data_IF_919564501119
#
_entry.id   IF_919564501119
#
_cell.length_a   1.000
_cell.length_b   1.000
_cell.length_c   1.000
_cell.angle_alpha   90.00
_cell.angle_beta   90.00
_cell.angle_gamma   90.00
#
_symmetry.space_group_name_H-M   'P 1'
#
loop_
_entity.id
_entity.type
_entity.pdbx_description
1 polymer ?
#
# COMPACT_ATOMS: atom_id res chain seq x y z
N UNK A 1 24.78 26.44 60.56
CA UNK A 1 23.99 26.47 59.91
C UNK A 1 24.52 26.65 58.03
N UNK A 2 24.57 25.20 57.63
CA UNK A 2 24.97 25.36 56.10
C UNK A 2 23.69 25.10 55.34
N UNK A 3 23.06 25.94 54.28
CA UNK A 3 21.64 25.58 53.30
C UNK A 3 22.05 25.05 52.64
N UNK A 4 21.37 24.14 52.20
CA UNK A 4 21.89 23.03 51.26
C UNK A 4 20.57 23.63 50.15
N UNK A 5 21.26 23.91 48.65
CA UNK A 5 20.47 24.50 47.61
C UNK A 5 19.93 23.33 46.86
N UNK A 6 18.89 22.31 46.75
CA UNK A 6 17.97 21.31 46.22
C UNK A 6 17.64 22.54 44.71
N UNK A 7 18.35 21.88 43.46
CA UNK A 7 17.65 22.34 42.04
C UNK A 7 16.86 21.14 41.94
N UNK A 8 15.15 21.53 41.59
CA UNK A 8 14.20 20.37 41.06
C UNK A 8 15.07 20.43 39.56
N UNK A 9 15.05 18.93 39.16
CA UNK A 9 15.39 18.23 37.94
C UNK A 9 13.69 18.18 37.40
N UNK A 10 13.42 19.19 36.53
CA UNK A 10 12.40 19.01 35.23
C UNK A 10 12.50 17.82 34.42
N UNK A 11 11.89 16.65 34.17
CA UNK A 11 11.84 15.69 33.82
C UNK A 11 11.14 15.86 32.10
N UNK A 12 11.82 16.80 31.15
CA UNK A 12 10.86 16.52 30.16
C UNK A 12 10.77 15.84 29.44
N UNK A 13 10.14 15.44 29.08
CA UNK A 13 8.99 14.16 28.56
C UNK A 13 8.98 14.85 27.08
N UNK A 14 10.30 14.67 26.15
CA UNK A 14 10.01 14.56 24.66
C UNK A 14 9.32 13.72 23.91
N UNK A 15 7.86 13.92 23.73
CA UNK A 15 6.96 12.84 23.22
C UNK A 15 7.20 13.20 21.35
N UNK A 16 7.88 12.30 21.27
CA UNK A 16 8.68 12.37 19.90
C UNK A 16 7.51 11.60 19.38
N UNK A 17 6.73 12.27 17.74
CA UNK A 17 6.33 11.19 17.28
C UNK A 17 6.97 10.53 16.55
N UNK A 18 6.17 9.07 16.50
CA UNK A 18 6.60 8.25 16.03
C UNK A 18 5.89 8.55 14.53
N UNK A 19 6.41 9.05 13.72
CA UNK A 19 6.65 9.03 12.10
C UNK A 19 6.20 7.50 11.43
N UNK A 20 5.21 7.17 11.41
CA UNK A 20 4.61 5.96 10.89
C UNK A 20 4.41 6.26 9.62
N UNK A 21 5.06 5.76 8.53
CA UNK A 21 5.13 6.11 6.79
C UNK A 21 3.47 5.41 6.59
N UNK A 22 2.64 6.27 5.81
CA UNK A 22 1.32 5.82 5.43
C UNK A 22 1.63 5.13 4.66
N UNK A 23 0.91 4.17 4.02
CA UNK A 23 1.06 3.30 2.77
C UNK A 23 0.55 4.48 1.77
N UNK A 24 1.54 4.55 0.47
CA UNK A 24 0.66 5.77 -0.55
C UNK A 24 -0.19 4.77 -1.11
N UNK A 25 -0.42 3.55 -1.10
CA UNK A 25 -1.38 2.45 -1.57
C UNK A 25 -1.95 1.41 -0.84
N UNK A 26 -3.44 1.50 -0.72
CA UNK A 26 -3.95 0.55 -0.12
C UNK A 26 -4.74 0.20 -0.98
N UNK A 27 -5.51 -1.01 -0.70
CA UNK A 27 -6.26 -2.33 -1.46
C UNK A 27 -7.59 -2.75 -0.89
N UNK A 28 -8.87 -3.08 -1.11
CA UNK A 28 -9.75 -3.48 -0.11
C UNK A 28 -10.32 -4.29 -0.72
N UNK A 29 -10.17 -5.76 -0.81
CA UNK A 29 -9.76 -5.93 0.66
C UNK A 29 -8.06 -5.91 0.81
N UNK A 30 -7.58 -5.93 1.83
CA UNK A 30 -6.22 -6.25 2.11
C UNK A 30 -5.46 -6.82 1.68
N UNK A 31 -5.92 -8.31 1.62
CA UNK A 31 -5.63 -9.25 1.19
C UNK A 31 -6.52 -10.18 -0.06
N UNK A 32 -6.07 -9.38 -0.79
CA UNK A 32 -6.50 -9.63 -2.15
C UNK A 32 -5.80 -10.95 -3.29
N UNK A 33 -6.76 -11.63 -3.49
CA UNK A 33 -6.17 -12.87 -4.37
C UNK A 33 -6.59 -12.57 -5.98
N UNK A 34 -6.18 -13.40 -6.97
CA UNK A 34 -6.10 -12.59 -8.45
C UNK A 34 -8.03 -13.40 -9.03
N UNK A 35 -8.53 -14.02 -8.00
CA UNK A 35 -9.86 -14.35 -8.21
C UNK A 35 -11.20 -13.57 -7.88
N UNK A 36 -10.60 -12.43 -7.04
CA UNK A 36 -11.88 -11.56 -6.91
C UNK A 36 -11.43 -10.09 -7.41
N UNK A 37 -12.25 -9.17 -7.05
CA UNK A 37 -12.29 -8.04 -6.99
C UNK A 37 -11.78 -7.17 -6.20
N UNK A 38 -10.97 -6.17 -6.22
CA UNK A 38 -10.91 -4.83 -5.32
C UNK A 38 -11.19 -3.66 -5.72
N UNK A 39 -10.90 -2.98 -4.70
CA UNK A 39 -10.72 -1.48 -4.62
C UNK A 39 -9.41 -1.24 -4.02
N UNK A 40 -8.48 -0.27 -4.93
CA UNK A 40 -7.55 0.30 -5.09
C UNK A 40 -7.62 2.13 -4.03
N UNK A 41 -6.87 2.13 -3.13
CA UNK A 41 -6.81 3.60 -3.03
C UNK A 41 -5.51 4.11 -3.27
N UNK A 42 -5.37 5.59 -3.47
CA UNK A 42 -4.26 6.22 -3.53
C UNK A 42 -4.26 7.41 -3.03
N UNK A 43 -3.16 7.71 -2.00
CA UNK A 43 -2.50 9.14 -1.49
C UNK A 43 -1.87 9.52 -2.37
N UNK A 44 -2.04 10.72 -2.78
CA UNK A 44 -1.65 12.11 -3.95
C UNK A 44 -0.39 12.82 -2.77
N UNK A 45 -0.34 12.81 -1.87
CA UNK A 45 0.60 13.54 -0.19
C UNK A 45 1.46 12.54 -0.16
N UNK A 46 1.67 11.00 -0.64
CA UNK A 46 2.79 10.47 -0.41
C UNK A 46 3.79 10.15 -1.55
N UNK A 47 4.85 9.38 -0.89
CA UNK A 47 5.80 9.24 -2.00
C UNK A 47 6.23 10.26 -2.77
N UNK A 48 6.26 10.64 -4.10
CA UNK A 48 7.13 11.42 -4.70
C UNK A 48 5.70 12.80 -4.66
N UNK A 49 4.76 12.33 -4.38
CA UNK A 49 3.93 13.62 -4.21
C UNK A 49 3.27 14.50 -5.13
N UNK A 50 3.61 14.02 -6.84
CA UNK A 50 3.68 14.51 -7.99
C UNK A 50 2.43 14.87 -8.15
N UNK A 51 1.23 14.73 -7.71
CA UNK A 51 0.02 14.52 -7.82
C UNK A 51 -0.78 15.48 -6.54
N UNK A 52 -0.36 15.35 -5.56
CA UNK A 52 -0.48 16.57 -4.52
C UNK A 52 -1.20 17.71 -4.96
N UNK A 53 -2.69 17.83 -4.55
CA UNK A 53 -3.59 19.13 -4.86
C UNK A 53 -3.89 19.41 -6.12
N UNK A 54 -3.36 18.20 -6.76
CA UNK A 54 -4.11 18.25 -8.62
C UNK A 54 -5.62 18.04 -8.96
N UNK A 55 -5.95 19.03 -9.56
CA UNK A 55 -7.45 19.62 -9.91
C UNK A 55 -7.93 18.87 -11.17
N UNK A 56 -6.86 18.40 -11.65
CA UNK A 56 -7.46 17.56 -13.12
C UNK A 56 -8.18 16.21 -12.90
N UNK A 57 -7.93 15.08 -14.28
CA UNK A 57 -8.33 13.86 -13.75
C UNK A 57 -7.36 13.31 -13.63
N UNK A 58 -7.00 12.05 -12.74
CA UNK A 58 -6.08 11.74 -12.51
C UNK A 58 -6.30 9.51 -13.27
N UNK A 59 -4.98 9.46 -13.86
CA UNK A 59 -5.09 7.92 -14.55
C UNK A 59 -3.91 7.03 -13.92
N UNK A 60 -4.53 5.64 -14.27
CA UNK A 60 -3.23 4.64 -13.62
C UNK A 60 -2.66 4.15 -14.87
N UNK A 61 -1.12 4.25 -14.92
CA UNK A 61 -0.70 3.51 -15.78
C UNK A 61 -0.61 2.16 -14.70
N UNK A 62 -1.63 0.91 -15.01
CA UNK A 62 -0.78 -0.10 -14.30
C UNK A 62 -0.91 -1.17 -15.32
N UNK A 63 -0.49 -2.36 -14.67
CA UNK A 63 -0.41 -3.30 -15.29
C UNK A 63 -0.10 -5.01 -14.14
N UNK A 64 0.57 -6.05 -13.99
CA UNK A 64 1.21 -6.72 -13.31
C UNK A 64 2.09 -7.75 -13.51
N UNK A 65 2.92 -8.13 -12.03
CA UNK A 65 3.90 -9.27 -12.08
C UNK A 65 3.33 -10.25 -12.27
N UNK A 66 4.23 -11.33 -12.86
CA UNK A 66 3.49 -12.93 -12.91
C UNK A 66 4.52 -13.59 -12.48
N UNK A 67 4.60 -14.78 -12.51
CA UNK A 67 5.56 -15.90 -12.47
C UNK A 67 6.26 -15.76 -13.73
N UNK A 68 5.95 -15.49 -15.31
CA UNK A 68 6.69 -14.99 -16.50
C UNK A 68 7.29 -13.99 -16.08
N UNK A 69 7.19 -12.97 -14.68
CA UNK A 69 8.29 -11.53 -15.28
C UNK A 69 9.30 -11.77 -15.05
N UNK A 70 10.46 -11.60 -15.16
CA UNK A 70 12.19 -11.68 -15.05
C UNK A 70 12.40 -10.76 -13.85
N UNK A 71 11.77 -9.51 -13.32
CA UNK A 71 12.17 -8.74 -12.56
C UNK A 71 10.76 -7.78 -12.24
N UNK A 72 10.84 -6.97 -11.36
CA UNK A 72 9.93 -5.80 -10.73
C UNK A 72 9.53 -4.95 -11.87
N UNK A 73 10.38 -5.17 -12.82
CA UNK A 73 10.13 -3.94 -13.91
C UNK A 73 9.47 -4.47 -14.87
N UNK A 74 9.63 -5.44 -15.18
CA UNK A 74 8.96 -6.11 -16.72
C UNK A 74 7.52 -6.76 -16.24
N UNK A 75 6.65 -5.67 -16.51
CA UNK A 75 5.13 -5.96 -16.48
C UNK A 75 4.62 -6.35 -16.93
N UNK A 76 3.75 -7.15 -17.00
CA UNK A 76 2.69 -8.06 -17.73
C UNK A 76 1.53 -7.33 -17.78
N UNK A 77 0.59 -7.67 -19.49
CA UNK A 77 -0.66 -7.21 -19.05
C UNK A 77 -0.69 -5.70 -18.76
N UNK A 78 0.13 -4.84 -19.10
CA UNK A 78 -0.38 -3.38 -18.72
C UNK A 78 -1.67 -3.10 -19.81
N UNK A 79 -2.30 -2.35 -18.32
CA UNK A 79 -4.09 -2.58 -19.02
C UNK A 79 -4.26 -1.44 -20.16
N UNK A 80 -3.62 -0.06 -20.19
CA UNK A 80 -3.46 0.56 -21.16
C UNK A 80 -1.64 1.42 -21.79
N UNK A 81 -1.57 1.46 -22.27
CA UNK A 81 -0.45 2.16 -23.11
C UNK A 81 -0.25 3.93 -22.29
N UNK A 82 0.61 3.96 -22.17
CA UNK A 82 1.27 5.27 -21.64
C UNK A 82 0.96 6.26 -22.46
N UNK A 83 0.00 7.25 -21.24
CA UNK A 83 -0.50 8.53 -22.32
C UNK A 83 -1.76 8.32 -22.53
N UNK A 84 -2.54 6.76 -22.27
CA UNK A 84 -3.59 6.75 -22.97
C UNK A 84 -4.75 6.80 -22.03
N UNK A 85 -5.74 7.83 -22.20
CA UNK A 85 -6.94 8.25 -21.14
C UNK A 85 -8.16 7.39 -21.07
N UNK A 86 -8.47 6.17 -20.32
CA UNK A 86 -9.92 5.25 -20.80
C UNK A 86 -10.49 5.42 -19.43
N UNK A 87 -11.85 5.10 -19.71
CA UNK A 87 -12.47 4.82 -18.55
C UNK A 87 -11.61 3.83 -17.68
N UNK A 88 -11.17 2.62 -17.47
CA UNK A 88 -10.95 1.71 -16.68
C UNK A 88 -10.02 2.15 -16.32
N UNK A 89 -8.97 2.97 -16.20
CA UNK A 89 -7.93 3.15 -15.26
C UNK A 89 -8.22 4.53 -14.85
N UNK A 90 -9.00 5.62 -15.32
CA UNK A 90 -9.51 6.77 -14.43
C UNK A 90 -9.58 6.29 -12.70
N UNK A 91 -9.68 7.15 -12.69
CA UNK A 91 -9.77 7.43 -11.18
C UNK A 91 -10.88 8.21 -10.87
N UNK A 92 -10.97 7.94 -9.51
CA UNK A 92 -12.42 8.79 -8.73
C UNK A 92 -11.73 8.91 -7.44
N UNK A 93 -12.09 10.36 -7.49
CA UNK A 93 -11.79 11.25 -6.38
C UNK A 93 -12.58 11.27 -5.07
N UNK A 94 -12.02 10.73 -3.60
CA UNK A 94 -12.88 10.40 -2.90
C UNK A 94 -12.55 11.64 -1.95
N UNK A 95 -11.72 12.05 -1.65
CA UNK A 95 -11.56 13.34 -0.84
C UNK A 95 -10.66 13.63 -1.11
N UNK A 96 -9.63 14.92 -0.75
CA UNK A 96 -8.35 16.23 -0.77
C UNK A 96 -7.47 14.76 -0.80
N UNK A 97 -7.13 14.83 -2.20
CA UNK A 97 -5.47 13.97 -2.26
C UNK A 97 -5.95 12.53 -2.31
N UNK A 98 -7.27 12.20 -1.52
CA UNK A 98 -7.59 10.52 -1.77
C UNK A 98 -8.27 10.14 -2.87
N UNK A 99 -7.91 9.19 -3.82
CA UNK A 99 -8.10 8.48 -4.98
C UNK A 99 -8.98 7.20 -5.18
N UNK A 100 -9.63 6.77 -5.59
CA UNK A 100 -10.09 5.54 -6.07
C UNK A 100 -9.78 4.54 -7.37
N UNK A 101 -9.61 3.72 -7.42
CA UNK A 101 -9.84 2.66 -8.62
C UNK A 101 -10.66 1.14 -8.51
N UNK A 102 -11.37 1.37 -8.92
CA UNK A 102 -12.04 -0.51 -8.63
C UNK A 102 -11.19 -1.45 -10.17
N UNK A 103 -10.95 -2.19 -9.70
CA UNK A 103 -10.22 -3.45 -10.24
C UNK A 103 -11.27 -4.68 -10.20
N UNK A 104 -11.91 -5.18 -11.49
CA UNK A 104 -13.10 -6.29 -11.48
C UNK A 104 -13.70 -6.53 -12.42
N UNK A 105 -13.97 -6.95 -12.73
CA UNK A 105 -14.64 -8.71 -12.00
C UNK A 105 -14.34 -9.19 -10.61
N UNK A 106 -12.46 -9.74 -11.13
CA UNK A 106 -11.43 -9.61 -10.90
C UNK A 106 -10.19 -9.44 -11.40
N UNK A 107 -9.29 -9.47 -10.24
CA UNK A 107 -7.85 -9.31 -10.65
C UNK A 107 -7.64 -9.72 -12.18
N UNK A 108 -8.08 -10.81 -12.49
CA UNK A 108 -7.43 -11.91 -13.08
C UNK A 108 -7.92 -11.48 -14.31
N UNK A 109 -9.57 -11.44 -14.29
CA UNK A 109 -10.32 -10.88 -15.69
C UNK A 109 -10.35 -9.32 -16.28
N UNK A 110 -9.91 -8.46 -15.22
CA UNK A 110 -9.44 -7.04 -15.31
C UNK A 110 -8.29 -7.27 -16.44
N UNK A 111 -7.20 -7.50 -15.90
CA UNK A 111 -5.76 -7.31 -16.48
C UNK A 111 -5.80 -8.56 -18.31
N UNK A 112 -6.75 -9.78 -17.79
CA UNK A 112 -6.88 -10.64 -18.98
C UNK A 112 -6.14 -11.35 -18.70
N UNK A 113 -5.43 -11.90 -17.61
CA UNK A 113 -4.34 -12.91 -17.14
C UNK A 113 -4.95 -14.24 -17.04
N UNK A 114 -4.57 -15.07 -17.94
CA UNK A 114 -4.67 -16.61 -18.25
C UNK A 114 -4.50 -17.65 -17.36
N UNK A 115 -5.54 -18.33 -17.21
CA UNK A 115 -5.12 -19.30 -15.71
C UNK A 115 -4.07 -19.75 -15.36
N UNK A 116 -3.26 -20.05 -16.07
CA UNK A 116 -1.90 -20.90 -16.21
C UNK A 116 -0.70 -20.22 -15.88
N UNK A 117 -1.19 -19.06 -15.21
CA UNK A 117 0.04 -18.20 -15.31
C UNK A 117 -0.63 -16.96 -13.64
N UNK A 118 0.21 -17.12 -12.65
CA UNK A 118 0.42 -16.70 -11.33
C UNK A 118 0.32 -15.31 -11.41
N UNK A 119 -0.49 -14.70 -10.64
CA UNK A 119 -0.41 -12.74 -10.11
C UNK A 119 0.26 -12.90 -9.22
N UNK A 120 1.41 -11.71 -9.05
CA UNK A 120 1.86 -12.11 -7.72
C UNK A 120 2.24 -10.55 -7.07
N UNK A 121 2.08 -9.56 -8.16
CA UNK A 121 1.56 -8.14 -7.61
C UNK A 121 1.20 -7.34 -8.64
N UNK A 122 0.28 -6.31 -8.16
CA UNK A 122 -0.83 -5.16 -9.44
C UNK A 122 1.20 -4.09 -9.21
N UNK A 123 1.24 -3.30 -10.26
CA UNK A 123 2.20 -2.47 -10.62
C UNK A 123 1.14 -0.90 -11.06
N UNK A 124 1.91 0.55 -10.60
CA UNK A 124 0.95 1.34 -10.74
C UNK A 124 2.36 2.36 -10.87
N UNK A 125 2.16 3.33 -11.63
CA UNK A 125 2.08 5.00 -11.45
C UNK A 125 0.85 5.29 -12.03
N UNK A 126 0.74 6.73 -11.16
CA UNK A 126 -0.47 7.24 -11.28
C UNK A 126 0.08 8.76 -11.79
N UNK A 127 -0.74 9.24 -12.98
CA UNK A 127 -0.45 10.41 -13.71
C UNK A 127 -1.62 11.60 -13.91
N UNK A 128 -1.51 12.54 -14.17
CA UNK A 128 -2.14 13.34 -15.12
C UNK A 128 -2.59 13.24 -16.48
N UNK A 129 -3.47 13.17 -16.87
CA UNK A 129 -4.38 13.07 -18.21
C UNK A 129 -3.39 13.55 -19.25
N UNK A 130 -3.00 14.34 -18.87
CA UNK A 130 -1.96 14.88 -19.76
C UNK A 130 -0.13 14.24 -19.85
N UNK A 131 0.24 13.30 -18.95
CA UNK A 131 0.94 12.84 -18.61
C UNK A 131 2.21 13.38 -17.93
N UNK A 132 2.18 14.85 -17.77
CA UNK A 132 3.19 15.89 -17.22
C UNK A 132 3.44 15.85 -15.58
N UNK A 133 2.51 15.08 -14.74
CA UNK A 133 2.72 14.84 -13.59
C UNK A 133 2.44 13.49 -13.67
N UNK A 134 3.50 12.81 -12.37
CA UNK A 134 3.52 11.35 -12.17
C UNK A 134 3.41 11.03 -10.38
N UNK A 135 2.33 10.60 -9.81
CA UNK A 135 2.63 9.99 -8.35
C UNK A 135 3.48 8.67 -8.28
N UNK A 136 4.51 8.61 -7.85
CA UNK A 136 5.22 7.41 -7.25
C UNK A 136 5.23 7.07 -6.11
N UNK A 137 6.32 6.14 -5.92
CA UNK A 137 6.34 5.32 -4.31
C UNK A 137 7.94 6.24 -4.08
N UNK A 138 8.45 6.40 -2.95
CA UNK A 138 9.34 7.40 -2.40
C UNK A 138 10.58 7.23 -3.43
N UNK A 139 11.66 7.62 -3.81
CA UNK A 139 12.39 7.61 -4.60
C UNK A 139 12.06 7.50 -6.30
N UNK A 140 10.88 7.46 -6.19
CA UNK A 140 10.31 7.95 -7.69
C UNK A 140 10.48 6.19 -8.45
N UNK A 141 10.12 5.16 -7.60
CA UNK A 141 10.25 3.57 -7.72
C UNK A 141 8.59 3.57 -8.09
N UNK A 142 8.48 2.73 -9.14
CA UNK A 142 7.01 2.06 -9.27
C UNK A 142 6.33 1.67 -7.72
N UNK A 143 5.03 2.04 -8.24
CA UNK A 143 4.34 1.25 -6.73
C UNK A 143 3.66 -0.02 -7.03
N UNK A 144 3.83 -1.06 -6.10
CA UNK A 144 3.42 -2.12 -5.92
C UNK A 144 2.19 -2.88 -4.82
N UNK A 145 1.23 -3.63 -5.34
CA UNK A 145 0.50 -4.32 -4.38
C UNK A 145 0.52 -5.78 -4.49
N UNK A 146 0.72 -6.11 -3.63
CA UNK A 146 0.81 -8.13 -3.43
C UNK A 146 -0.47 -8.76 -3.98
N UNK A 147 -0.64 -9.75 -4.69
CA UNK A 147 -1.55 -10.68 -4.76
C UNK A 147 -1.20 -11.88 -4.02
N UNK A 148 -2.03 -12.02 -3.28
CA UNK A 148 -1.70 -13.50 -2.62
C UNK A 148 -2.63 -15.04 -3.18
N UNK A 149 -1.68 -15.79 -3.32
CA UNK A 149 -2.46 -17.02 -4.03
C UNK A 149 -3.65 -17.91 -3.25
N UNK A 150 -4.35 -18.42 -4.01
CA UNK A 150 -5.81 -18.99 -3.16
C UNK A 150 -5.47 -19.88 -1.72
N UNK A 151 -6.34 -19.08 -1.03
CA UNK A 151 -5.82 -20.17 0.19
C UNK A 151 -6.16 -19.24 1.19
N UNK A 152 -5.99 -20.22 2.28
CA UNK A 152 -5.75 -19.07 3.47
C UNK A 152 -4.20 -18.03 3.47
N UNK A 153 -4.28 -17.01 3.32
CA UNK A 153 -3.17 -16.10 3.33
C UNK A 153 -3.27 -15.28 4.64
N UNK A 154 -2.54 -15.14 5.78
CA UNK A 154 -2.22 -14.12 6.60
C UNK A 154 -1.22 -13.52 6.65
N UNK A 155 -1.33 -12.25 7.57
CA UNK A 155 0.00 -10.75 6.98
C UNK A 155 -0.87 -10.25 8.48
N UNK A 156 0.76 -10.47 9.25
CA UNK A 156 0.75 -9.57 10.41
C UNK A 156 0.78 -8.05 9.69
N UNK A 157 0.15 -7.25 9.87
CA UNK A 157 -0.23 -5.49 9.52
C UNK A 157 0.76 -4.92 10.52
N UNK A 158 0.70 -4.71 11.81
CA UNK A 158 1.45 -4.30 12.49
C UNK A 158 1.89 -5.74 13.96
N UNK A 159 3.30 -5.52 14.22
CA UNK A 159 4.22 -4.64 13.46
C UNK A 159 5.04 -5.33 12.25
N UNK A 160 5.22 -4.36 11.37
CA UNK A 160 5.35 -4.69 9.91
C UNK A 160 6.90 -5.02 9.56
N UNK A 161 7.90 -5.14 10.85
CA UNK A 161 9.27 -5.50 10.56
C UNK A 161 9.36 -6.45 12.10
N UNK A 162 10.07 -6.87 12.82
CA UNK A 162 11.28 -7.45 13.80
C UNK A 162 11.11 -6.44 14.58
N UNK A 163 10.74 -6.32 15.89
CA UNK A 163 11.33 -4.88 16.50
C UNK A 163 11.61 -6.04 18.14
N UNK A 164 12.62 -4.84 18.81
CA UNK A 164 12.71 -5.19 20.20
C UNK A 164 12.05 -4.11 20.94
N UNK A 165 11.57 -4.43 22.47
CA UNK A 165 10.18 -3.89 23.04
C UNK A 165 10.82 -3.98 24.07
N UNK A 166 10.84 -2.92 24.96
CA UNK A 166 11.40 -2.54 26.36
C UNK A 166 10.40 -3.50 27.06
N UNK A 167 10.32 -4.16 28.40
CA UNK A 167 9.50 -4.62 29.15
C UNK A 167 8.34 -3.55 29.50
N UNK A 168 6.84 -4.06 29.38
CA UNK A 168 5.86 -3.16 29.63
C UNK A 168 5.63 -1.97 28.82
N UNK A 169 6.09 -2.13 27.72
CA UNK A 169 5.54 -1.49 26.04
C UNK A 169 4.72 -2.49 25.98
N UNK A 170 3.33 -1.73 25.74
CA UNK A 170 2.47 -2.39 25.00
C UNK A 170 2.28 -1.75 23.37
N UNK A 171 2.57 -3.20 22.84
CA UNK A 171 2.66 -3.45 21.39
C UNK A 171 1.21 -4.06 20.81
N UNK A 172 0.76 -2.64 19.59
CA UNK A 172 -0.50 -3.15 18.94
C UNK A 172 0.31 -3.92 17.91
N UNK A 173 -1.05 -5.26 18.02
CA UNK A 173 -0.42 -6.15 17.17
C UNK A 173 -1.85 -6.06 16.17
N UNK A 174 -2.08 -6.04 14.73
CA UNK A 174 -2.95 -5.91 13.97
C UNK A 174 -2.57 -7.34 12.77
N UNK A 175 -3.45 -8.13 12.40
CA UNK A 175 -3.20 -9.53 11.51
C UNK A 175 -4.38 -9.38 10.43
N UNK A 176 -4.10 -9.52 9.54
CA UNK A 176 -5.18 -9.79 8.33
C UNK A 176 -5.57 -11.49 7.82
N UNK A 177 -6.58 -12.12 7.71
CA UNK A 177 -6.91 -13.26 7.04
C UNK A 177 -7.18 -13.66 5.62
N UNK A 178 -7.21 -13.75 4.77
CA UNK A 178 -7.86 -13.95 3.52
C UNK A 178 -9.28 -13.95 3.25
N UNK A 179 -9.37 -15.40 4.14
CA UNK A 179 -10.08 -16.41 4.76
C UNK A 179 -11.06 -16.20 6.58
N UNK A 180 -12.11 -16.66 6.85
CA UNK A 180 -12.56 -16.70 8.13
C UNK A 180 -11.53 -17.82 8.57
N UNK A 181 -10.85 -17.27 9.87
CA UNK A 181 -9.78 -18.03 10.19
C UNK A 181 -9.53 -17.27 11.86
N UNK A 182 -9.33 -18.44 12.86
CA UNK A 182 -9.13 -18.44 14.09
C UNK A 182 -7.44 -18.32 14.07
N UNK A 183 -7.27 -16.98 14.36
CA UNK A 183 -5.51 -16.11 14.69
C UNK A 183 -5.08 -16.45 16.35
N UNK A 184 -4.29 -17.40 16.56
CA UNK A 184 -3.33 -17.34 18.03
C UNK A 184 -2.46 -16.84 17.93
N UNK A 185 -1.95 -15.53 18.89
CA UNK A 185 -0.75 -15.42 19.07
C UNK A 185 0.10 -16.32 20.07
N UNK A 186 0.99 -16.62 19.74
CA UNK A 186 1.96 -17.46 21.56
C UNK A 186 2.91 -16.85 21.45
N UNK A 187 3.73 -16.80 22.34
CA UNK A 187 4.99 -16.64 23.20
C UNK A 187 5.41 -17.64 23.48
N UNK A 188 6.82 -17.97 23.16
CA UNK A 188 7.71 -19.39 23.24
C UNK A 188 7.15 -20.69 22.98
N UNK A 189 6.78 -20.61 22.13
CA UNK A 189 6.19 -22.32 21.85
C UNK A 189 7.08 -22.61 20.58
#
# INVERSE_FOLDING_TARGET
>A
MKPSFRLPVTLLFILSPLLTSAQIITSDPDLSTSGQALTIYYDATLGTAGLEDFTGDVYAHTGVITDQSTDMGDWKYVKTAWGTNTAETKLTLESANLYSLEIGPSIREYYGVPANESITHLAFVFRSADSSKEGKDDGGSDIFVVVYEEGLSVAIINPDRNSIVDPGTSLAFEASASQVANLVLYLNN
#
